data_IF_132338769270
#
_entry.id   IF_132338769270
#
_cell.length_a   1.000
_cell.length_b   1.000
_cell.length_c   1.000
_cell.angle_alpha   90.00
_cell.angle_beta   90.00
_cell.angle_gamma   90.00
#
_symmetry.space_group_name_H-M   'P 1'
#
loop_
_entity.id
_entity.type
_entity.pdbx_description
1 polymer ?
#
# COMPACT_ATOMS: atom_id res chain seq x y z
N UNK A 1 1.20 3.45 -14.86
CA UNK A 1 0.18 2.37 -15.00
C UNK A 1 -0.07 1.21 -13.34
N UNK A 2 -0.60 0.66 -13.39
CA UNK A 2 -1.09 0.05 -11.89
C UNK A 2 0.20 -0.92 -11.35
N UNK A 3 0.88 -1.23 -12.22
CA UNK A 3 2.17 -1.70 -12.15
C UNK A 3 3.04 -1.29 -11.44
N UNK A 4 3.72 0.44 -12.31
CA UNK A 4 4.18 0.95 -11.25
C UNK A 4 3.70 2.15 -9.64
N UNK A 5 2.25 1.89 -9.94
CA UNK A 5 1.67 2.58 -8.85
C UNK A 5 1.86 1.73 -7.15
N UNK A 6 1.63 0.14 -8.04
CA UNK A 6 1.89 -1.06 -6.94
C UNK A 6 3.27 -0.90 -6.59
N UNK A 7 3.92 -1.17 -7.28
CA UNK A 7 5.54 -0.98 -6.80
C UNK A 7 6.37 0.25 -5.92
N UNK A 8 5.49 1.30 -5.99
CA UNK A 8 5.92 2.34 -5.62
C UNK A 8 5.01 2.39 -4.15
N UNK A 9 4.02 2.07 -3.93
CA UNK A 9 3.29 1.85 -2.56
C UNK A 9 4.29 0.38 -2.03
N UNK A 10 4.37 -0.55 -2.23
CA UNK A 10 5.53 -1.49 -2.04
C UNK A 10 6.92 -1.06 -1.03
N UNK A 11 7.49 -0.01 -2.17
CA UNK A 11 9.02 0.06 -1.68
C UNK A 11 8.46 0.92 -0.21
N UNK A 12 7.13 1.80 -0.36
CA UNK A 12 7.16 2.68 1.38
C UNK A 12 6.85 1.89 2.14
N UNK A 13 6.18 0.52 2.06
CA UNK A 13 6.00 -0.25 2.70
C UNK A 13 7.34 -1.32 3.04
N UNK A 14 8.48 -1.32 2.26
CA UNK A 14 9.45 -2.08 2.83
C UNK A 14 10.46 -0.78 3.42
N UNK A 15 10.11 -0.03 3.29
CA UNK A 15 11.09 0.72 3.74
C UNK A 15 10.57 1.62 5.45
N UNK A 16 9.18 0.94 5.65
CA UNK A 16 8.72 1.34 6.87
C UNK A 16 9.07 0.33 7.77
N UNK A 17 9.37 1.21 8.71
CA UNK A 17 9.74 -0.05 10.04
C UNK A 17 8.80 -0.25 11.04
N UNK A 18 7.43 0.05 10.90
CA UNK A 18 6.11 0.05 11.66
C UNK A 18 5.15 0.09 10.55
N UNK A 19 3.79 -0.65 11.10
CA UNK A 19 2.73 -0.13 9.88
C UNK A 19 2.60 1.61 9.46
N UNK A 20 2.06 1.28 7.72
CA UNK A 20 2.13 2.21 7.29
C UNK A 20 0.62 2.83 7.63
N UNK A 21 0.39 4.24 7.35
CA UNK A 21 -0.79 4.84 7.56
C UNK A 21 -1.29 5.32 6.52
N UNK A 22 -2.47 5.24 6.30
CA UNK A 22 -3.37 5.02 4.96
C UNK A 22 -2.76 6.88 4.23
N UNK A 23 -2.58 7.50 5.23
CA UNK A 23 -2.17 9.16 4.41
C UNK A 23 -0.70 8.95 4.02
N UNK A 24 0.13 7.93 4.52
CA UNK A 24 1.12 8.16 3.99
C UNK A 24 1.70 7.46 2.40
N UNK A 25 0.49 6.41 2.31
CA UNK A 25 -0.14 5.92 1.22
C UNK A 25 -0.60 6.44 -0.06
N UNK A 26 -1.33 7.77 0.39
CA UNK A 26 -1.73 8.25 -0.03
C UNK A 26 -1.32 9.51 -0.73
N UNK A 27 -0.06 9.67 -0.42
CA UNK A 27 0.94 10.69 -1.13
C UNK A 27 1.46 10.25 -2.46
N UNK A 28 1.16 8.37 -2.55
CA UNK A 28 2.49 8.12 -3.24
C UNK A 28 2.19 8.13 -4.86
N UNK A 29 0.91 8.67 -5.05
CA UNK A 29 0.17 8.48 -6.89
C UNK A 29 -0.22 9.47 -6.22
N UNK A 30 -0.72 10.57 -7.48
CA UNK A 30 -1.50 11.57 -7.17
C UNK A 30 -2.89 11.47 -7.95
N UNK A 31 -3.23 10.30 -8.60
CA UNK A 31 -4.76 9.91 -8.92
C UNK A 31 -5.14 8.98 -7.94
N UNK A 32 -5.84 9.46 -6.97
CA UNK A 32 -7.03 8.52 -6.02
C UNK A 32 -7.46 6.87 -6.54
N UNK A 33 -7.95 7.44 -7.73
CA UNK A 33 -8.72 6.01 -7.87
C UNK A 33 -7.87 4.72 -8.36
N UNK A 34 -6.62 5.09 -9.22
CA UNK A 34 -6.04 4.25 -9.69
C UNK A 34 -5.11 3.92 -8.26
N UNK A 35 -4.69 4.68 -7.16
CA UNK A 35 -3.98 4.28 -6.05
C UNK A 35 -4.65 3.28 -5.29
N UNK A 36 -6.25 3.74 -4.95
CA UNK A 36 -6.91 2.83 -4.18
C UNK A 36 -7.06 1.23 -4.87
N UNK A 37 -7.45 1.04 -6.15
CA UNK A 37 -7.62 -0.04 -7.03
C UNK A 37 -6.18 -0.72 -6.73
N UNK A 38 -4.92 -0.14 -7.07
CA UNK A 38 -3.12 -0.89 -6.74
C UNK A 38 -3.65 -1.29 -5.42
N UNK A 39 -3.69 -0.60 -4.07
CA UNK A 39 -3.84 -1.02 -3.02
C UNK A 39 -4.69 -1.95 -2.84
N UNK A 40 -5.76 -2.04 -3.01
CA UNK A 40 -7.00 -3.08 -2.89
C UNK A 40 -6.29 -4.26 -3.91
N UNK A 41 -5.51 -4.28 -4.78
CA UNK A 41 -5.20 -5.46 -5.49
C UNK A 41 -4.07 -6.02 -4.99
N UNK A 42 -3.11 -5.12 -4.14
CA UNK A 42 -1.48 -5.71 -3.49
C UNK A 42 -2.47 -6.57 -2.35
N UNK A 43 -3.59 -6.15 -1.66
CA UNK A 43 -4.34 -6.77 -0.30
C UNK A 43 -4.83 -8.11 -0.95
N UNK A 44 -5.68 -8.18 -1.87
CA UNK A 44 -6.30 -9.18 -2.58
C UNK A 44 -5.51 -10.25 -2.58
N UNK A 45 -4.15 -10.04 -3.07
CA UNK A 45 -3.14 -11.01 -3.83
C UNK A 45 -2.21 -11.34 -2.52
N UNK A 46 -2.60 -11.00 -1.29
CA UNK A 46 -1.69 -11.48 -0.19
C UNK A 46 -0.16 -10.75 0.21
N UNK A 47 -0.03 -9.60 -1.02
CA UNK A 47 1.51 -8.71 -1.18
C UNK A 47 1.06 -7.83 0.32
N UNK A 48 0.16 -7.21 0.77
CA UNK A 48 -0.20 -6.36 1.86
C UNK A 48 -1.19 -6.43 2.95
N UNK A 49 -1.03 -6.20 4.01
CA UNK A 49 -1.80 -6.84 4.75
C UNK A 49 -2.38 -5.32 5.78
N UNK A 50 -3.74 -4.55 5.82
CA UNK A 50 -4.64 -4.06 6.50
C UNK A 50 -4.80 -4.39 7.14
N UNK A 51 -5.06 -3.43 8.54
CA UNK A 51 -4.69 -3.64 10.01
C UNK A 51 -6.11 -2.64 10.54
N UNK A 52 -6.03 -2.73 11.81
CA UNK A 52 -6.87 -1.51 12.30
C UNK A 52 -6.64 -0.15 12.20
N UNK A 53 -7.75 0.67 12.43
CA UNK A 53 -7.38 2.34 12.35
C UNK A 53 -6.37 2.64 11.45
N UNK A 54 -6.65 1.87 9.87
CA UNK A 54 -6.31 2.04 8.57
C UNK A 54 -5.05 2.81 8.28
N UNK A 55 -4.20 1.31 8.93
CA UNK A 55 -3.30 1.41 8.84
C UNK A 55 -2.15 -0.31 7.72
N UNK A 56 -1.51 0.05 7.63
CA UNK A 56 -0.90 -0.97 6.09
C UNK A 56 0.63 -1.86 6.73
N UNK A 57 0.53 -3.27 5.92
CA UNK A 57 1.89 -3.54 6.32
C UNK A 57 2.18 -4.63 5.53
N UNK A 58 3.33 -5.04 5.36
CA UNK A 58 3.83 -6.02 4.81
C UNK A 58 3.37 -7.23 5.72
N UNK A 59 3.43 -8.58 5.00
CA UNK A 59 2.90 -9.82 5.73
C UNK A 59 4.18 -10.12 6.46
N UNK A 60 3.81 -11.01 7.85
CA UNK A 60 4.76 -11.55 8.52
C UNK A 60 4.99 -12.66 7.79
N UNK A 61 5.82 -13.18 7.04
CA UNK A 61 6.27 -14.48 6.80
C UNK A 61 6.76 -15.19 7.81
#
# INVERSE_FOLDING_TARGET
>A
TDRQVRGRLLAVLREATAPVPQAVLDQVWQEPVQRARALDGLVADGLVEPLADGLYRLPLS
#
